data_IF_290062763667
#
_entry.id   IF_290062763667
#
_cell.length_a   1.000
_cell.length_b   1.000
_cell.length_c   1.000
_cell.angle_alpha   90.00
_cell.angle_beta   90.00
_cell.angle_gamma   90.00
#
_symmetry.space_group_name_H-M   'P 1'
#
loop_
_entity.id
_entity.type
_entity.pdbx_description
1 polymer ?
#
# COMPACT_ATOMS: atom_id res chain seq x y z
N UNK A 1 -17.68 -4.38 2.87
CA UNK A 1 -17.51 -3.16 1.28
C UNK A 1 -16.56 -2.51 1.04
N UNK A 2 -16.39 -1.84 0.49
CA UNK A 2 -15.41 -0.44 -0.08
C UNK A 2 -15.48 0.49 0.33
N UNK A 3 -17.09 0.89 0.90
CA UNK A 3 -17.14 2.45 1.52
C UNK A 3 -17.11 1.83 3.04
N UNK A 4 -17.01 0.76 3.65
CA UNK A 4 -17.32 0.81 4.81
C UNK A 4 -15.66 0.58 5.17
N UNK A 5 -14.86 -0.31 4.21
CA UNK A 5 -13.02 -0.14 3.69
C UNK A 5 -12.46 1.11 4.21
N UNK A 6 -13.05 1.85 3.22
CA UNK A 6 -12.35 3.32 3.63
C UNK A 6 -12.99 4.09 4.64
N UNK A 7 -14.39 3.92 5.03
CA UNK A 7 -14.36 4.75 6.63
C UNK A 7 -13.13 3.66 7.96
N UNK A 8 -12.99 3.16 7.48
CA UNK A 8 -12.48 2.14 8.95
C UNK A 8 -11.11 2.51 8.57
N UNK A 9 -10.04 2.50 7.47
CA UNK A 9 -8.96 3.16 7.06
C UNK A 9 -8.85 4.32 7.73
N UNK A 10 -9.61 5.33 7.19
CA UNK A 10 -9.77 6.73 7.83
C UNK A 10 -9.62 6.89 9.57
N UNK A 11 -10.39 6.29 10.54
CA UNK A 11 -10.49 5.45 11.88
C UNK A 11 -9.07 5.38 12.27
N UNK A 12 -8.73 4.13 11.68
CA UNK A 12 -7.15 3.85 12.01
C UNK A 12 -6.21 5.28 11.69
N UNK A 13 -6.05 5.82 10.43
CA UNK A 13 -5.56 7.02 10.37
C UNK A 13 -5.45 8.23 11.62
N UNK A 14 -7.08 8.63 12.07
CA UNK A 14 -7.09 9.16 13.16
C UNK A 14 -6.83 9.03 14.45
N UNK A 15 -6.73 7.97 14.59
CA UNK A 15 -5.89 6.87 16.12
C UNK A 15 -4.38 6.94 16.25
N UNK A 16 -4.42 6.60 14.86
CA UNK A 16 -2.47 6.67 14.80
C UNK A 16 -1.99 7.97 15.09
N UNK A 17 -2.78 8.89 14.34
CA UNK A 17 -2.91 10.53 14.24
C UNK A 17 -2.27 11.19 15.84
N UNK A 18 -3.60 10.57 17.06
CA UNK A 18 -3.34 10.88 18.18
C UNK A 18 -2.64 10.62 19.49
N UNK A 19 -2.65 9.54 18.77
CA UNK A 19 -0.96 8.94 19.39
C UNK A 19 -0.24 7.80 18.67
N UNK A 20 0.93 8.58 18.03
CA UNK A 20 1.53 7.63 16.93
C UNK A 20 2.48 6.81 17.33
N UNK A 21 2.22 5.54 16.68
CA UNK A 21 3.03 4.30 17.25
C UNK A 21 3.60 3.73 15.70
N UNK A 22 4.68 3.23 15.65
CA UNK A 22 5.04 1.92 15.01
C UNK A 22 4.11 1.03 14.36
N UNK A 23 3.53 1.17 13.46
CA UNK A 23 2.34 0.09 13.07
C UNK A 23 2.90 -0.82 11.64
N UNK A 24 2.97 -1.96 11.88
CA UNK A 24 3.24 -2.99 10.94
C UNK A 24 1.88 -3.58 10.06
N UNK A 25 1.58 -3.54 9.54
CA UNK A 25 0.07 -4.13 8.44
C UNK A 25 0.84 -4.96 7.01
N UNK A 26 0.34 -5.93 6.71
CA UNK A 26 -0.01 -6.94 5.89
C UNK A 26 -1.21 -6.98 5.03
N UNK A 27 -1.12 -6.18 3.99
CA UNK A 27 -2.47 -6.46 2.86
C UNK A 27 -1.94 -6.95 1.65
N UNK A 28 -3.03 -7.64 0.98
CA UNK A 28 -2.75 -7.60 -0.58
C UNK A 28 -3.11 -6.74 -1.25
N UNK A 29 -4.16 -5.35 -0.46
CA UNK A 29 -4.78 -4.49 -1.20
C UNK A 29 -3.58 -2.99 -1.12
N UNK A 30 -3.13 -2.86 -2.86
CA UNK A 30 -2.06 -1.91 -2.55
C UNK A 30 -2.64 -0.37 -2.66
N UNK A 31 -3.88 -0.26 -2.64
CA UNK A 31 -4.52 1.30 -2.65
C UNK A 31 -4.37 1.45 -0.82
N UNK A 32 -4.85 0.34 -0.09
CA UNK A 32 -4.56 0.65 1.29
C UNK A 32 -3.45 0.62 1.92
N UNK A 33 -2.38 0.73 0.76
CA UNK A 33 -1.22 -0.10 1.93
C UNK A 33 -0.51 1.47 1.26
N UNK A 34 -1.11 1.85 0.25
CA UNK A 34 -0.25 3.62 -0.28
C UNK A 34 -1.27 4.27 0.71
N UNK A 35 -2.46 4.21 1.12
CA UNK A 35 -3.25 5.36 1.75
C UNK A 35 -2.19 5.54 3.33
N UNK A 36 -2.63 4.22 3.39
CA UNK A 36 -1.79 3.92 5.19
C UNK A 36 -0.54 4.19 5.27
N UNK A 37 0.22 4.01 4.33
CA UNK A 37 1.36 3.61 5.42
C UNK A 37 2.40 5.30 5.15
N UNK A 38 3.48 5.31 5.84
CA UNK A 38 5.35 6.09 5.57
C UNK A 38 5.55 5.16 4.42
N UNK A 39 5.74 4.11 4.85
CA UNK A 39 6.81 2.93 4.09
C UNK A 39 6.06 1.77 3.42
N UNK A 40 6.23 1.33 2.38
CA UNK A 40 5.26 -0.05 1.62
C UNK A 40 6.55 -0.55 1.10
N UNK A 41 6.64 -1.71 1.82
CA UNK A 41 7.72 -2.92 1.50
C UNK A 41 6.88 -3.34 1.01
N UNK A 42 7.03 -4.09 -0.83
CA UNK A 42 6.77 -4.55 -1.67
C UNK A 42 7.84 -6.62 -1.67
N UNK A 43 6.71 -7.36 -1.11
CA UNK A 43 7.95 -8.76 -1.14
C UNK A 43 7.60 -9.43 -2.22
N UNK A 44 8.70 -10.52 -2.66
CA UNK A 44 8.45 -11.39 -3.39
C UNK A 44 7.66 -12.86 -2.58
N UNK A 45 7.63 -13.22 -3.61
CA UNK A 45 6.60 -14.98 -2.96
C UNK A 45 7.79 -16.10 -3.07
N UNK A 46 8.41 -16.10 -3.57
CA UNK A 46 9.60 -17.33 -3.44
C UNK A 46 10.50 -17.12 -3.89
N UNK A 47 11.59 -17.17 -3.45
CA UNK A 47 11.28 -17.14 -1.93
C UNK A 47 10.69 -15.30 -1.31
N UNK A 48 9.98 -15.52 -0.19
CA UNK A 48 9.60 -14.36 0.67
C UNK A 48 10.86 -13.11 0.78
N UNK A 49 11.10 -12.56 0.16
CA UNK A 49 12.43 -11.54 0.19
C UNK A 49 11.90 -10.44 0.22
N UNK A 50 12.52 -9.39 0.31
CA UNK A 50 12.13 -7.60 -0.07
C UNK A 50 12.47 -7.70 -1.21
N UNK A 51 11.66 -7.31 -2.59
CA UNK A 51 11.64 -6.76 -3.60
C UNK A 51 12.19 -5.31 -4.14
N UNK A 52 11.34 -4.42 -3.22
CA UNK A 52 11.43 -3.00 -3.03
C UNK A 52 11.04 -1.92 -1.69
N UNK A 53 11.72 -0.97 -1.64
CA UNK A 53 11.32 -0.30 -0.15
C UNK A 53 10.62 1.13 -1.06
N UNK A 54 9.30 1.47 -0.76
CA UNK A 54 8.77 2.81 -1.13
C UNK A 54 8.46 3.51 -0.27
N UNK A 55 9.09 4.77 -0.08
CA UNK A 55 8.76 5.78 0.71
C UNK A 55 7.32 6.53 0.73
N UNK A 56 6.35 6.63 0.80
CA UNK A 56 5.29 7.43 0.25
C UNK A 56 5.09 8.58 1.16
N UNK A 57 5.52 9.76 0.14
CA UNK A 57 5.58 11.15 0.32
C UNK A 57 4.16 11.53 0.00
N UNK A 58 2.89 11.56 0.98
CA UNK A 58 1.63 11.83 0.81
C UNK A 58 1.79 12.50 2.02
N UNK A 59 1.18 13.93 2.38
CA UNK A 59 0.99 14.47 3.68
C UNK A 59 -0.18 13.89 4.54
N UNK A 60 -0.13 14.36 5.79
CA UNK A 60 -0.65 13.81 6.86
C UNK A 60 -1.73 15.18 6.95
N UNK A 61 -2.56 15.22 7.65
CA UNK A 61 -3.46 14.04 7.63
C UNK A 61 -4.29 13.82 6.48
N UNK A 62 -4.28 12.63 6.41
CA UNK A 62 -4.94 11.77 4.56
C UNK A 62 -6.40 11.64 4.78
N UNK A 63 -7.14 11.74 3.63
CA UNK A 63 -8.42 11.43 3.91
C UNK A 63 -8.68 10.61 2.31
N UNK A 64 -9.85 10.48 2.20
CA UNK A 64 -10.10 9.78 0.94
C UNK A 64 -10.08 10.14 -0.33
N UNK A 65 -10.07 11.47 -0.19
CA UNK A 65 -10.07 12.66 -1.30
C UNK A 65 -8.41 12.62 -1.96
N UNK A 66 -7.87 12.03 -1.10
CA UNK A 66 -6.22 12.17 -1.81
C UNK A 66 -5.97 11.05 -2.36
N UNK A 67 -6.88 9.94 -2.63
CA UNK A 67 -7.00 9.06 -3.85
C UNK A 67 -6.80 9.13 -5.06
N UNK A 68 -7.63 10.39 -5.31
CA UNK A 68 -8.02 10.88 -6.38
C UNK A 68 -6.80 12.19 -7.06
N UNK A 69 -5.84 11.99 -6.25
CA UNK A 69 -4.38 12.31 -6.64
C UNK A 69 -3.30 11.88 -7.29
N UNK A 70 -2.97 12.86 -8.29
CA UNK A 70 -1.92 12.08 -9.42
C UNK A 70 -1.08 11.43 -8.45
N UNK A 71 -0.51 12.29 -7.68
CA UNK A 71 0.67 11.75 -6.95
C UNK A 71 0.09 10.05 -6.06
N UNK A 72 -1.09 10.26 -5.86
CA UNK A 72 -1.44 8.52 -5.24
C UNK A 72 -1.68 7.63 -6.09
N UNK A 73 -2.20 7.71 -7.25
CA UNK A 73 -2.20 7.18 -8.62
C UNK A 73 -1.16 6.75 -8.76
N UNK A 74 0.61 7.70 -9.01
CA UNK A 74 1.77 7.03 -8.99
C UNK A 74 1.92 5.63 -8.24
N UNK A 75 2.15 6.65 -7.25
CA UNK A 75 2.52 5.48 -6.19
C UNK A 75 1.67 3.95 -6.11
N UNK A 76 0.29 4.32 -6.59
CA UNK A 76 -0.43 2.71 -6.59
C UNK A 76 -0.18 2.77 -7.83
N UNK A 77 0.12 2.81 -9.19
CA UNK A 77 0.83 2.11 -9.91
C UNK A 77 2.14 1.47 -9.77
N UNK A 78 3.16 2.09 -9.11
CA UNK A 78 4.50 1.81 -9.10
C UNK A 78 4.21 0.25 -8.49
N UNK A 79 3.73 0.27 -7.42
CA UNK A 79 3.37 -0.75 -6.78
C UNK A 79 2.40 -1.91 -7.31
N UNK A 80 1.79 -1.82 -7.93
CA UNK A 80 0.67 -2.45 -8.82
C UNK A 80 1.53 -3.26 -10.21
N UNK A 81 2.36 -2.46 -10.80
CA UNK A 81 3.61 -2.56 -12.03
C UNK A 81 4.55 -3.74 -10.89
N UNK A 82 5.57 -3.40 -9.64
CA UNK A 82 6.04 -4.59 -9.37
C UNK A 82 5.40 -6.01 -8.96
N UNK A 83 3.76 -6.16 -8.46
CA UNK A 83 3.35 -6.95 -8.23
C UNK A 83 2.94 -7.60 -9.23
N UNK A 84 3.12 -7.16 -10.32
CA UNK A 84 2.26 -7.27 -11.67
C UNK A 84 3.56 -8.33 -12.19
N UNK A 85 4.66 -7.74 -12.07
CA UNK A 85 6.05 -8.47 -12.59
C UNK A 85 6.78 -9.67 -11.50
N UNK A 86 6.48 -9.82 -10.64
CA UNK A 86 6.19 -10.76 -9.95
C UNK A 86 5.33 -11.96 -9.76
N UNK A 87 4.17 -11.42 -10.32
CA UNK A 87 3.38 -12.43 -10.64
C UNK A 87 3.37 -13.34 -12.53
N UNK A 88 4.03 -12.26 -12.88
CA UNK A 88 4.30 -13.07 -14.55
C UNK A 88 5.47 -13.93 -14.26
N UNK A 89 6.59 -13.54 -13.09
CA UNK A 89 7.68 -14.53 -12.91
C UNK A 89 7.38 -15.66 -12.46
N UNK A 90 5.89 -16.21 -11.74
CA UNK A 90 5.66 -17.29 -10.87
C UNK A 90 4.65 -17.83 -12.19
N UNK A 91 4.04 -17.21 -12.98
CA UNK A 91 3.57 -18.09 -14.51
C UNK A 91 4.38 -18.73 -15.40
N UNK A 92 5.47 -17.65 -15.58
CA UNK A 92 6.61 -18.31 -16.06
C UNK A 92 7.30 -19.49 -15.99
N UNK A 93 7.33 -19.87 -14.30
CA UNK A 93 8.04 -20.40 -13.58
C UNK A 93 7.29 -21.88 -13.55
N UNK A 94 6.43 -22.06 -13.73
CA UNK A 94 5.11 -22.69 -13.96
C UNK A 94 5.53 -23.92 -15.22
N UNK A 95 5.66 -22.88 -16.24
CA UNK A 95 5.70 -23.57 -17.47
C UNK A 95 7.17 -24.73 -17.76
#
# INVERSE_FOLDING_TARGET
DMQTRGVMQELLLNVWQKSPKTIIMVTHDIEEAVFLADRVVVMTSRPGTVREVIDIDLERPRDYHIKNTQKFMEYKMHCSDIIREESMKLITAVE
#
